data_IF_280643436944
#
_entry.id   IF_280643436944
#
_cell.length_a   1.000
_cell.length_b   1.000
_cell.length_c   1.000
_cell.angle_alpha   90.00
_cell.angle_beta   90.00
_cell.angle_gamma   90.00
#
_symmetry.space_group_name_H-M   'P 1'
#
loop_
_entity.id
_entity.type
_entity.pdbx_description
1 polymer ?
#
# COMPACT_ATOMS: atom_id res chain seq x y z
N UNK A 1 13.84 30.20 -22.19
CA UNK A 1 12.73 29.46 -21.92
C UNK A 1 12.01 28.55 -22.40
N UNK A 2 12.44 27.87 -23.11
CA UNK A 2 12.35 25.83 -23.99
C UNK A 2 13.03 25.09 -22.86
N UNK A 3 14.25 25.14 -22.52
CA UNK A 3 14.86 24.38 -22.49
C UNK A 3 14.35 23.29 -21.04
N UNK A 4 13.99 23.93 -20.14
CA UNK A 4 13.43 23.34 -18.96
C UNK A 4 12.08 22.27 -19.10
N UNK A 5 11.44 23.05 -20.00
CA UNK A 5 10.19 22.10 -20.42
C UNK A 5 10.23 21.10 -21.61
N UNK A 6 10.92 21.05 -22.74
CA UNK A 6 11.77 20.03 -23.01
C UNK A 6 12.85 18.66 -22.22
N UNK A 7 13.03 19.28 -21.46
CA UNK A 7 13.74 18.46 -20.20
C UNK A 7 13.33 17.61 -19.17
N UNK A 8 12.09 18.40 -18.71
CA UNK A 8 10.82 17.71 -18.13
C UNK A 8 10.09 16.60 -19.25
N UNK A 9 9.66 16.85 -20.45
CA UNK A 9 9.08 16.07 -21.55
C UNK A 9 9.94 14.68 -21.56
N UNK A 10 11.40 15.23 -22.09
CA UNK A 10 12.38 13.96 -22.16
C UNK A 10 12.52 13.37 -20.85
N UNK A 11 12.64 13.74 -20.06
CA UNK A 11 12.42 12.68 -18.96
C UNK A 11 11.60 11.83 -18.24
N UNK A 12 10.21 12.51 -18.70
CA UNK A 12 8.75 11.67 -18.47
C UNK A 12 8.94 10.56 -19.45
N UNK A 13 9.24 10.64 -20.84
CA UNK A 13 9.51 9.83 -22.00
C UNK A 13 10.57 8.82 -21.65
N UNK A 14 11.85 9.12 -21.05
CA UNK A 14 12.44 7.63 -20.39
C UNK A 14 11.89 7.68 -19.27
N UNK A 15 11.22 7.66 -18.02
CA UNK A 15 10.58 7.39 -17.09
C UNK A 15 9.65 6.36 -17.49
N UNK A 16 8.30 6.89 -18.71
CA UNK A 16 7.69 5.87 -19.16
C UNK A 16 7.96 4.85 -19.88
N UNK A 17 9.12 4.78 -20.69
CA UNK A 17 9.70 4.10 -22.44
C UNK A 17 11.09 3.16 -21.84
N UNK A 18 11.79 3.75 -21.11
CA UNK A 18 13.21 3.28 -21.03
C UNK A 18 12.99 2.54 -19.23
N UNK A 19 12.51 2.82 -18.49
CA UNK A 19 12.52 2.84 -16.92
C UNK A 19 10.76 2.24 -16.64
N UNK A 20 10.32 2.13 -17.62
CA UNK A 20 8.77 1.34 -17.56
C UNK A 20 8.24 1.87 -16.02
N UNK A 21 8.18 2.57 -15.80
CA UNK A 21 7.41 3.38 -14.25
C UNK A 21 6.49 3.33 -14.24
N UNK A 22 5.66 3.20 -12.95
CA UNK A 22 4.27 2.85 -13.11
C UNK A 22 3.70 4.29 -13.17
N UNK A 23 2.16 4.35 -13.83
CA UNK A 23 1.29 5.58 -13.81
C UNK A 23 1.87 6.57 -13.01
N UNK A 24 1.24 5.83 -11.54
CA UNK A 24 1.25 6.93 -10.71
C UNK A 24 2.47 7.18 -10.48
N UNK A 25 3.56 6.73 -10.67
CA UNK A 25 4.74 7.23 -10.55
C UNK A 25 5.21 8.63 -10.85
N UNK A 26 4.61 8.17 -12.69
CA UNK A 26 4.53 8.97 -14.13
C UNK A 26 3.99 10.49 -13.42
N UNK A 27 2.71 10.17 -12.91
CA UNK A 27 1.70 11.07 -12.28
C UNK A 27 2.24 12.25 -11.39
N UNK A 28 3.09 11.65 -10.78
CA UNK A 28 3.58 11.98 -9.49
C UNK A 28 4.91 13.21 -9.84
N UNK A 29 5.96 12.67 -10.43
CA UNK A 29 6.48 13.43 -11.29
C UNK A 29 6.12 14.33 -12.32
N UNK A 30 5.34 14.30 -13.19
CA UNK A 30 4.55 15.34 -13.85
C UNK A 30 3.95 16.07 -12.83
N UNK A 31 3.16 16.08 -11.58
CA UNK A 31 2.75 17.17 -11.09
C UNK A 31 3.96 17.49 -10.25
N UNK A 32 5.04 17.03 -9.34
CA UNK A 32 6.14 17.82 -8.89
C UNK A 32 6.92 18.84 -9.83
N UNK A 33 7.12 18.29 -11.10
CA UNK A 33 7.69 19.25 -11.63
C UNK A 33 7.00 19.61 -12.42
N UNK A 34 6.20 19.61 -12.77
CA UNK A 34 5.31 20.90 -13.27
C UNK A 34 5.23 21.98 -12.09
N UNK A 35 5.11 22.00 -10.85
CA UNK A 35 4.85 23.04 -9.42
C UNK A 35 6.71 23.66 -9.58
N UNK A 36 7.47 22.76 -9.34
CA UNK A 36 8.55 23.19 -9.49
C UNK A 36 8.84 24.09 -10.83
N UNK A 37 8.44 23.91 -11.65
CA UNK A 37 8.52 25.01 -13.03
C UNK A 37 7.63 26.06 -12.98
N UNK A 38 6.81 25.80 -12.33
CA UNK A 38 5.57 26.86 -11.81
C UNK A 38 6.30 28.00 -10.63
N UNK A 39 6.98 27.71 -9.93
CA UNK A 39 7.41 28.34 -8.99
C UNK A 39 9.02 29.31 -9.88
N UNK A 40 9.53 28.89 -10.72
CA UNK A 40 10.91 29.53 -10.94
C UNK A 40 10.42 30.48 -11.98
N UNK A 41 9.07 30.55 -12.67
CA UNK A 41 8.73 31.60 -13.70
C UNK A 41 9.56 31.95 -14.50
N UNK A 42 9.82 30.79 -14.77
CA UNK A 42 11.05 31.20 -16.10
C UNK A 42 12.54 32.05 -16.04
N UNK A 43 12.51 31.63 -14.94
CA UNK A 43 14.18 32.32 -14.01
C UNK A 43 14.84 30.59 -14.11
N UNK A 44 16.18 31.29 -13.96
CA UNK A 44 17.23 29.74 -14.19
C UNK A 44 17.70 29.76 -12.70
N UNK A 45 17.54 28.26 -12.48
CA UNK A 45 17.99 27.47 -11.52
C UNK A 45 19.19 27.85 -11.02
N UNK A 46 19.33 28.74 -9.98
CA UNK A 46 20.23 28.59 -8.99
C UNK A 46 20.04 28.37 -7.34
N UNK A 47 21.34 28.42 -6.93
CA UNK A 47 21.40 27.41 -5.44
C UNK A 47 20.55 28.25 -4.70
N UNK A 48 20.21 29.48 -4.58
CA UNK A 48 19.53 30.67 -3.86
C UNK A 48 17.77 30.12 -3.77
N UNK A 49 17.56 30.23 -5.46
CA UNK A 49 15.84 29.89 -6.07
C UNK A 49 15.51 28.17 -5.06
N UNK A 50 16.67 27.43 -5.40
CA UNK A 50 16.21 26.27 -4.55
C UNK A 50 15.84 26.22 -3.23
N UNK A 51 16.85 26.95 -2.35
CA UNK A 51 16.66 27.49 -1.07
C UNK A 51 15.17 28.09 -1.22
N UNK A 52 14.89 29.07 -1.75
CA UNK A 52 13.97 29.37 -1.38
C UNK A 52 12.76 28.39 -1.87
N UNK A 53 12.35 27.64 -3.40
CA UNK A 53 11.39 26.35 -3.18
C UNK A 53 11.67 25.48 -1.85
N UNK A 54 12.42 25.37 -1.09
CA UNK A 54 12.47 24.53 -0.42
C UNK A 54 12.00 24.93 0.68
N UNK A 55 12.57 26.28 0.97
CA UNK A 55 11.57 27.32 2.52
C UNK A 55 9.85 27.12 1.62
N UNK A 56 9.31 27.13 0.67
CA UNK A 56 8.24 27.40 0.03
C UNK A 56 7.61 26.18 0.14
N UNK A 57 8.29 25.12 0.08
CA UNK A 57 7.83 23.73 0.38
C UNK A 57 7.05 23.20 1.38
N UNK A 58 8.36 23.57 2.59
CA UNK A 58 8.21 23.30 3.81
C UNK A 58 6.84 24.19 4.50
N UNK A 59 6.54 25.33 4.25
CA UNK A 59 5.82 26.15 4.77
C UNK A 59 4.43 25.88 4.07
N UNK A 60 4.21 24.99 3.31
CA UNK A 60 3.01 24.64 2.17
C UNK A 60 2.28 23.07 2.09
N UNK A 61 3.39 22.02 2.51
CA UNK A 61 3.46 20.76 2.32
C UNK A 61 3.60 19.87 3.73
N UNK A 62 2.98 19.30 3.94
CA UNK A 62 3.61 18.35 4.92
C UNK A 62 5.23 17.46 4.76
N UNK A 63 5.65 17.30 5.69
CA UNK A 63 7.31 16.71 5.51
C UNK A 63 7.72 15.45 4.85
N UNK A 64 6.23 14.74 4.98
CA UNK A 64 6.49 12.97 3.43
C UNK A 64 6.05 13.92 2.23
N UNK A 65 5.39 15.01 1.53
CA UNK A 65 5.35 15.42 0.58
C UNK A 65 6.40 16.35 0.13
N UNK A 66 6.66 16.98 1.26
CA UNK A 66 8.13 17.91 0.58
C UNK A 66 9.56 16.77 0.48
N UNK A 67 9.22 15.98 1.47
CA UNK A 67 10.34 14.28 1.17
C UNK A 67 10.23 14.02 -0.31
N UNK A 68 8.99 13.47 -0.98
CA UNK A 68 8.89 12.97 -2.29
C UNK A 68 9.03 13.98 -3.43
N UNK A 69 8.28 15.22 -2.94
CA UNK A 69 8.57 16.47 -4.25
C UNK A 69 10.03 16.71 -4.61
N UNK A 70 10.86 16.79 -3.47
CA UNK A 70 12.47 16.90 -3.51
C UNK A 70 13.22 15.73 -4.02
N UNK A 71 12.54 14.58 -3.83
CA UNK A 71 13.36 13.38 -4.15
C UNK A 71 13.35 12.95 -5.75
N UNK A 72 11.78 13.54 -6.49
CA UNK A 72 11.17 13.50 -7.70
C UNK A 72 12.50 14.60 -8.56
N UNK A 73 12.12 16.04 -7.80
CA UNK A 73 13.64 16.62 -8.50
C UNK A 73 14.93 16.14 -9.18
N UNK A 74 15.40 15.68 -7.74
CA UNK A 74 17.00 14.79 -7.81
C UNK A 74 16.68 13.73 -8.35
N UNK A 75 15.49 13.06 -8.99
CA UNK A 75 16.02 12.08 -9.50
C UNK A 75 15.80 12.39 -11.11
N UNK A 76 15.01 13.49 -10.86
CA UNK A 76 15.14 14.39 -12.46
C UNK A 76 16.38 15.13 -12.92
N UNK A 77 16.73 16.23 -11.92
CA UNK A 77 18.65 16.54 -12.39
C UNK A 77 19.32 15.63 -12.94
N UNK A 78 19.39 14.45 -11.68
CA UNK A 78 20.47 13.47 -11.97
C UNK A 78 20.64 12.61 -13.10
N UNK A 79 19.04 12.31 -13.70
CA UNK A 79 19.28 11.89 -15.12
C UNK A 79 19.56 12.63 -16.24
N UNK A 80 18.96 14.20 -15.68
CA UNK A 80 19.65 14.86 -17.33
C UNK A 80 21.03 14.81 -16.87
N UNK A 81 22.18 15.03 -15.81
CA UNK A 81 23.30 14.85 -15.97
C UNK A 81 24.07 14.13 -16.15
N UNK A 82 23.39 12.91 -16.05
CA UNK A 82 23.78 11.64 -16.38
C UNK A 82 23.55 11.20 -17.68
N UNK A 83 22.29 12.02 -18.63
CA UNK A 83 22.19 12.71 -20.12
C UNK A 83 23.16 13.14 -20.67
N UNK A 84 23.57 13.94 -19.97
CA UNK A 84 24.91 15.33 -20.79
C UNK A 84 24.40 16.07 -20.73
N UNK A 85 22.39 15.85 -20.92
CA UNK A 85 21.32 17.25 -21.14
C UNK A 85 21.57 18.39 -19.96
N UNK A 86 22.58 18.62 -19.19
CA UNK A 86 22.97 19.62 -18.65
C UNK A 86 24.69 19.43 -17.72
N UNK A 87 25.30 20.80 -17.65
CA UNK A 87 26.18 20.59 -17.49
C UNK A 87 26.88 20.25 -15.41
N UNK A 88 25.60 20.35 -14.58
CA UNK A 88 25.76 20.32 -13.15
C UNK A 88 24.72 20.14 -12.79
N UNK A 89 24.50 19.48 -12.14
CA UNK A 89 23.24 18.60 -11.18
C UNK A 89 23.46 19.92 -9.98
N UNK A 90 21.69 21.00 -9.70
CA UNK A 90 21.80 22.00 -8.71
C UNK A 90 21.82 21.22 -7.72
N UNK A 91 21.53 20.17 -7.28
CA UNK A 91 20.75 19.59 -6.04
C UNK A 91 22.56 18.72 -5.42
N UNK A 92 23.56 19.10 -6.03
CA UNK A 92 24.81 17.92 -5.93
C UNK A 92 25.07 18.40 -4.72
N UNK A 93 25.55 19.78 -4.38
CA UNK A 93 25.81 20.31 -3.11
C UNK A 93 24.74 20.91 -1.90
N UNK A 94 23.12 20.09 -2.35
CA UNK A 94 22.69 20.61 -1.50
C UNK A 94 22.48 19.93 -0.10
N UNK A 95 22.78 20.32 1.16
CA UNK A 95 22.56 19.22 2.14
C UNK A 95 20.91 19.48 2.63
N UNK A 96 20.01 18.51 2.31
CA UNK A 96 18.51 19.18 2.72
C UNK A 96 18.63 17.60 3.56
N UNK A 97 18.26 18.11 4.76
CA UNK A 97 17.90 17.70 6.17
C UNK A 97 16.21 17.71 6.58
N UNK A 98 15.13 16.80 5.90
CA UNK A 98 13.92 16.79 5.93
C UNK A 98 13.92 16.43 7.56
N UNK A 99 13.69 16.10 8.51
CA UNK A 99 13.17 15.55 9.86
C UNK A 99 11.37 15.06 9.55
N UNK A 100 11.40 14.15 8.75
CA UNK A 100 9.59 13.41 8.78
C UNK A 100 9.79 12.58 10.21
N UNK A 101 8.96 12.79 10.90
CA UNK A 101 8.67 11.67 12.05
C UNK A 101 8.70 10.51 11.85
N UNK A 102 9.07 9.60 11.95
CA UNK A 102 9.41 8.33 11.84
C UNK A 102 7.74 7.81 12.90
N UNK A 103 6.44 7.89 12.19
CA UNK A 103 4.94 7.78 12.88
C UNK A 103 4.78 5.92 12.46
N UNK A 104 4.72 5.36 13.27
CA UNK A 104 4.56 4.01 13.47
C UNK A 104 3.43 3.65 12.76
N UNK A 105 3.47 2.63 12.18
CA UNK A 105 2.11 2.09 11.69
C UNK A 105 0.81 1.70 12.37
N UNK A 106 -0.30 2.63 12.36
CA UNK A 106 -1.24 2.52 13.16
C UNK A 106 -2.06 1.32 12.51
N UNK A 107 -2.33 0.33 13.70
CA UNK A 107 -3.07 -0.87 13.23
C UNK A 107 -4.55 -0.18 13.73
N UNK A 108 -4.83 -1.04 13.33
CA UNK A 108 -7.07 -1.03 13.84
C UNK A 108 -7.38 -1.75 14.98
N UNK A 109 -7.77 -1.25 15.90
CA UNK A 109 -8.01 -2.16 17.31
C UNK A 109 -9.03 -3.36 16.76
N UNK A 110 -9.03 -4.59 17.65
CA UNK A 110 -9.80 -5.76 17.24
C UNK A 110 -11.53 -5.72 17.16
N UNK A 111 -11.67 -4.94 18.39
CA UNK A 111 -13.07 -4.10 18.36
C UNK A 111 -13.35 -3.93 17.18
N UNK A 112 -12.90 -2.77 16.58
CA UNK A 112 -13.37 -1.89 15.66
C UNK A 112 -13.08 -2.62 14.37
N UNK A 113 -12.56 -3.34 14.43
CA UNK A 113 -12.43 -4.70 12.71
C UNK A 113 -13.93 -5.41 12.87
N UNK A 114 -14.14 -6.24 14.45
CA UNK A 114 -15.04 -6.66 14.64
C UNK A 114 -16.81 -5.75 14.13
N UNK A 115 -16.83 -4.77 15.17
CA UNK A 115 -17.99 -4.19 14.78
C UNK A 115 -18.00 -3.41 13.20
N UNK A 116 -17.42 -3.53 12.81
CA UNK A 116 -16.84 -3.07 11.16
C UNK A 116 -17.49 -4.14 10.06
N UNK A 117 -16.91 -5.41 10.28
CA UNK A 117 -17.22 -6.06 9.82
C UNK A 117 -19.34 -6.95 10.14
N UNK A 118 -19.38 -6.64 11.48
CA UNK A 118 -20.83 -7.22 12.37
C UNK A 118 -21.59 -6.49 11.52
N UNK A 119 -21.64 -4.60 11.39
CA UNK A 119 -22.10 -3.39 10.63
C UNK A 119 -22.31 -3.87 9.41
N UNK A 120 -21.15 -4.17 8.46
CA UNK A 120 -21.41 -5.30 6.71
C UNK A 120 -22.39 -6.51 7.13
N UNK A 121 -22.34 -7.36 7.89
CA UNK A 121 -23.24 -8.42 7.68
C UNK A 121 -24.76 -8.39 8.20
N UNK A 122 -24.90 -7.32 9.41
CA UNK A 122 -25.89 -7.07 9.65
C UNK A 122 -27.16 -6.55 8.17
N UNK A 123 -26.11 -5.88 7.60
CA UNK A 123 -26.81 -5.17 6.20
C UNK A 123 -27.44 -6.04 5.36
N UNK A 124 -26.68 -7.27 5.61
CA UNK A 124 -26.61 -8.28 4.50
C UNK A 124 -28.64 -8.69 4.11
N UNK A 125 -28.94 -9.08 3.04
CA UNK A 125 -29.61 -9.70 2.59
C UNK A 125 -29.58 -10.59 1.59
N UNK A 126 -30.20 -11.87 1.20
CA UNK A 126 -30.22 -12.56 0.30
C UNK A 126 -30.61 -11.87 -0.79
N UNK A 127 -29.63 -11.70 -1.76
CA UNK A 127 -29.91 -11.07 -3.42
C UNK A 127 -29.11 -9.58 -3.39
N UNK A 128 -28.45 -9.04 -1.90
CA UNK A 128 -28.11 -7.82 -1.87
C UNK A 128 -27.31 -8.13 -2.16
N UNK A 129 -26.48 -7.87 -3.95
CA UNK A 129 -25.04 -8.34 -4.05
C UNK A 129 -24.11 -7.00 -3.88
N UNK A 130 -24.60 -6.09 -3.49
CA UNK A 130 -23.29 -4.98 -3.17
C UNK A 130 -23.38 -5.34 -2.00
N UNK A 131 -24.33 -5.25 -0.98
CA UNK A 131 -23.65 -5.85 0.29
C UNK A 131 -22.69 -7.34 0.48
N UNK A 132 -23.11 -7.69 -0.17
CA UNK A 132 -22.40 -9.08 -0.37
C UNK A 132 -20.59 -8.98 -0.89
N UNK A 133 -20.75 -7.84 -1.75
CA UNK A 133 -19.40 -7.33 -2.19
C UNK A 133 -18.62 -6.59 -1.67
N UNK A 134 -18.88 -5.62 -0.69
CA UNK A 134 -18.64 -5.10 0.24
C UNK A 134 -17.76 -6.16 1.81
N UNK A 135 -19.14 -7.03 2.02
CA UNK A 135 -18.31 -8.19 3.05
C UNK A 135 -17.18 -8.72 2.52
N UNK A 136 -17.21 -9.16 1.28
CA UNK A 136 -15.71 -9.96 0.69
C UNK A 136 -14.96 -9.02 0.75
N UNK A 137 -14.84 -8.03 0.40
CA UNK A 137 -13.82 -6.90 0.46
C UNK A 137 -13.31 -6.73 1.60
N UNK A 138 -13.93 -6.40 2.80
CA UNK A 138 -13.48 -6.24 3.62
C UNK A 138 -12.65 -7.31 4.72
N UNK A 139 -13.41 -8.36 4.01
CA UNK A 139 -12.73 -9.55 4.80
C UNK A 139 -11.49 -10.56 4.32
N UNK A 140 -11.70 -9.98 2.51
CA UNK A 140 -10.29 -10.25 2.09
C UNK A 140 -9.23 -8.76 2.21
N UNK A 141 -9.68 -7.77 2.80
CA UNK A 141 -8.54 -6.74 3.19
C UNK A 141 -7.90 -7.50 4.39
N UNK A 142 -8.52 -7.85 5.82
CA UNK A 142 -8.20 -8.20 6.83
C UNK A 142 -7.71 -9.68 6.60
N UNK A 143 -8.11 -10.21 5.88
CA UNK A 143 -7.60 -11.99 6.19
C UNK A 143 -6.87 -12.41 5.06
N UNK A 144 -6.20 -11.53 4.56
CA UNK A 144 -5.20 -11.90 3.73
C UNK A 144 -3.93 -10.64 3.45
N UNK A 145 -4.53 -9.36 4.23
CA UNK A 145 -3.68 -7.95 3.78
C UNK A 145 -2.62 -7.97 2.88
N UNK A 146 -3.58 -8.58 1.57
CA UNK A 146 -3.48 -8.04 0.45
C UNK A 146 -3.45 -6.04 -0.39
N UNK A 147 -2.93 -5.52 -0.97
CA UNK A 147 -3.00 -4.38 -1.32
C UNK A 147 -4.26 -3.95 -2.11
N UNK A 148 -4.64 -2.88 -1.70
CA UNK A 148 -5.40 -2.11 -2.08
C UNK A 148 -5.61 -2.26 -3.84
N UNK A 149 -4.62 -2.41 -4.31
CA UNK A 149 -4.43 -2.21 -6.12
C UNK A 149 -4.37 -3.78 -7.00
N UNK A 150 -3.86 -4.76 -5.41
CA UNK A 150 -3.83 -6.00 -5.99
C UNK A 150 -5.04 -6.67 -5.64
N UNK A 151 -5.96 -6.23 -4.54
CA UNK A 151 -7.66 -6.58 -4.45
C UNK A 151 -8.52 -6.15 -5.42
N UNK A 152 -8.46 -5.00 -6.16
CA UNK A 152 -9.39 -4.70 -7.64
C UNK A 152 -8.68 -5.09 -8.87
N UNK A 153 -7.45 -5.77 -8.40
CA UNK A 153 -7.01 -6.13 -9.79
C UNK A 153 -7.13 -7.81 -9.83
N UNK A 154 -7.90 -8.88 -8.82
CA UNK A 154 -8.45 -9.86 -8.70
C UNK A 154 -9.12 -10.19 -9.94
N UNK A 155 -8.50 -11.12 -10.70
CA UNK A 155 -9.52 -12.02 -12.11
C UNK A 155 -9.52 -13.17 -11.76
N UNK A 156 -10.85 -13.83 -13.08
CA UNK A 156 -10.90 -15.14 -12.45
C UNK A 156 -9.62 -15.86 -12.90
N UNK A 157 -8.79 -15.40 -13.54
CA UNK A 157 -7.54 -16.55 -13.68
C UNK A 157 -7.07 -16.73 -12.68
N UNK A 158 -6.68 -15.56 -11.73
CA UNK A 158 -6.08 -14.94 -10.48
C UNK A 158 -6.33 -16.06 -9.23
N UNK A 159 -7.99 -16.41 -9.30
CA UNK A 159 -8.84 -16.74 -8.19
C UNK A 159 -8.67 -18.18 -8.18
N UNK A 160 -8.34 -19.24 -7.46
CA UNK A 160 -8.92 -20.71 -7.54
C UNK A 160 -9.62 -20.95 -6.03
N UNK A 161 -11.34 -21.19 -6.26
CA UNK A 161 -11.58 -21.50 -5.42
C UNK A 161 -12.06 -22.95 -5.52
N UNK A 162 -11.16 -23.72 -4.45
CA UNK A 162 -11.57 -25.24 -4.16
C UNK A 162 -12.60 -26.10 -3.28
N UNK A 163 -12.61 -26.59 -3.03
CA UNK A 163 -13.25 -27.41 -1.71
C UNK A 163 -13.18 -26.94 -0.18
N UNK A 164 -11.79 -26.74 -0.07
CA UNK A 164 -10.97 -26.65 1.32
C UNK A 164 -10.20 -25.81 1.58
N UNK A 165 -9.92 -24.77 0.16
CA UNK A 165 -8.95 -23.43 0.27
C UNK A 165 -9.59 -22.93 -0.78
N UNK A 166 -8.91 -21.56 -0.72
CA UNK A 166 -8.93 -20.34 -1.74
C UNK A 166 -7.64 -20.24 -1.89
N UNK A 167 -7.45 -19.90 -3.34
CA UNK A 167 -5.82 -19.70 -3.42
C UNK A 167 -6.07 -18.22 -4.29
N UNK A 168 -5.19 -17.25 -3.89
CA UNK A 168 -5.21 -15.94 -4.90
C UNK A 168 -3.35 -15.81 -5.33
N UNK A 169 -3.30 -15.76 -7.06
CA UNK A 169 -2.21 -15.47 -7.34
C UNK A 169 -2.15 -14.02 -7.14
N UNK A 170 -0.79 -13.36 -6.84
CA UNK A 170 -1.10 -11.65 -6.69
C UNK A 170 0.52 -11.72 -7.56
N UNK A 171 0.27 -10.81 -8.47
CA UNK A 171 0.70 -10.28 -9.22
C UNK A 171 1.41 -8.67 -8.76
N UNK A 172 2.79 -8.98 -7.92
CA UNK A 172 3.22 -7.93 -7.77
C UNK A 172 4.16 -6.96 -8.61
N UNK A 173 4.62 -5.55 -7.60
CA UNK A 173 5.76 -4.58 -8.41
C UNK A 173 6.85 -5.60 -9.40
N UNK A 174 7.28 -5.50 -10.05
CA UNK A 174 8.40 -5.97 -10.87
C UNK A 174 8.70 -7.59 -11.24
N UNK A 175 7.34 -8.18 -11.67
CA UNK A 175 6.87 -9.21 -12.22
C UNK A 175 6.86 -10.58 -10.83
N UNK A 176 6.95 -9.85 -10.07
CA UNK A 176 7.49 -10.97 -8.35
C UNK A 176 5.61 -11.25 -8.42
N UNK A 177 5.44 -12.73 -8.40
CA UNK A 177 4.18 -13.45 -7.97
C UNK A 177 4.47 -13.95 -6.24
N UNK A 178 2.96 -13.70 -5.86
CA UNK A 178 2.90 -14.51 -4.90
C UNK A 178 1.63 -15.50 -4.36
N UNK A 179 1.61 -16.69 -4.30
CA UNK A 179 0.32 -16.86 -3.63
C UNK A 179 -0.39 -16.50 -1.83
N UNK A 180 -1.51 -16.49 -1.70
CA UNK A 180 -1.74 -16.14 -0.39
C UNK A 180 -2.85 -17.58 -0.70
N UNK A 181 -2.70 -18.74 0.31
CA UNK A 181 -3.73 -19.70 0.58
C UNK A 181 -4.24 -19.46 1.72
N UNK A 182 -5.73 -19.31 1.78
CA UNK A 182 -7.03 -19.50 2.70
C UNK A 182 -8.13 -20.51 2.85
N UNK A 183 -7.70 -21.17 3.95
CA UNK A 183 -8.72 -22.00 4.47
C UNK A 183 -9.60 -22.35 5.49
N UNK A 184 -10.12 -20.46 5.75
CA UNK A 184 -11.12 -20.67 6.63
C UNK A 184 -12.14 -20.43 5.89
N UNK A 185 -12.86 -21.29 7.07
CA UNK A 185 -14.57 -21.94 6.42
C UNK A 185 -14.83 -20.96 5.95
N UNK A 186 -15.25 -19.70 6.73
CA UNK A 186 -16.58 -18.61 6.76
C UNK A 186 -16.29 -17.95 5.03
N UNK A 187 -14.75 -17.54 5.42
CA UNK A 187 -14.15 -16.92 4.08
C UNK A 187 -14.54 -17.90 2.57
N UNK A 188 -14.31 -19.28 2.65
CA UNK A 188 -14.55 -20.05 1.44
C UNK A 188 -15.96 -19.96 1.43
N UNK A 189 -16.83 -20.18 2.61
CA UNK A 189 -18.00 -20.16 1.96
C UNK A 189 -18.69 -18.77 1.26
N UNK A 190 -18.01 -17.39 1.86
CA UNK A 190 -18.52 -16.12 1.65
C UNK A 190 -18.00 -16.30 -0.40
N UNK A 191 -16.75 -17.17 -0.18
CA UNK A 191 -16.41 -16.63 -1.51
C UNK A 191 -17.35 -17.43 -2.35
N UNK A 192 -17.84 -18.75 -2.09
CA UNK A 192 -18.92 -19.54 -2.96
C UNK A 192 -20.40 -18.94 -2.97
N UNK A 193 -20.99 -17.94 -2.07
CA UNK A 193 -21.79 -17.66 -2.42
C UNK A 193 -21.67 -16.01 -2.73
N UNK A 194 -21.00 -15.71 -3.43
CA UNK A 194 -20.21 -14.64 -4.22
C UNK A 194 -20.19 -15.37 -5.35
N UNK A 195 -19.72 -16.26 -5.55
CA UNK A 195 -19.55 -16.74 -6.69
C UNK A 195 -20.99 -17.65 -7.46
N UNK A 196 -21.48 -17.91 -6.67
CA UNK A 196 -22.94 -18.41 -7.01
C UNK A 196 -23.68 -17.02 -7.59
N UNK A 197 -23.68 -15.99 -6.26
CA UNK A 197 -24.50 -14.66 -7.24
C UNK A 197 -23.55 -14.11 -8.18
N UNK A 198 -22.49 -14.47 -8.42
CA UNK A 198 -22.38 -12.90 -10.08
C UNK A 198 -21.14 -13.95 -10.62
N UNK A 199 -21.25 -15.25 -10.53
CA UNK A 199 -20.31 -16.17 -11.52
C UNK A 199 -20.75 -16.08 -12.72
N UNK A 200 -21.79 -15.31 -13.20
CA UNK A 200 -22.47 -15.26 -15.27
C UNK A 200 -21.52 -14.50 -15.71
N UNK A 201 -21.46 -13.05 -14.19
CA UNK A 201 -20.39 -12.08 -14.71
C UNK A 201 -19.01 -12.02 -14.49
N UNK A 202 -18.51 -12.94 -13.57
CA UNK A 202 -17.45 -13.29 -13.29
C UNK A 202 -16.53 -13.79 -14.73
N UNK A 203 -17.37 -15.07 -15.41
CA UNK A 203 -16.90 -15.74 -16.22
C UNK A 203 -16.65 -14.54 -16.91
N UNK A 204 -17.49 -13.98 -17.87
CA UNK A 204 -17.57 -12.68 -19.16
C UNK A 204 -16.32 -11.68 -18.71
N UNK A 205 -15.89 -11.62 -17.64
CA UNK A 205 -15.16 -10.49 -17.47
C UNK A 205 -13.87 -10.38 -16.68
N UNK A 206 -13.11 -9.32 -16.88
CA UNK A 206 -11.84 -9.45 -16.28
C UNK A 206 -11.32 -9.17 -15.34
N UNK A 207 -12.38 -9.46 -14.35
CA UNK A 207 -12.52 -8.73 -12.80
C UNK A 207 -13.12 -9.78 -12.00
N UNK A 208 -13.06 -9.77 -10.86
CA UNK A 208 -13.74 -10.42 -9.83
C UNK A 208 -14.63 -9.47 -8.92
N UNK A 209 -14.17 -8.11 -9.10
CA UNK A 209 -14.73 -7.12 -7.95
C UNK A 209 -15.59 -6.40 -8.84
N UNK A 210 -16.56 -6.31 -8.79
CA UNK A 210 -16.90 -4.80 -9.52
C UNK A 210 -17.69 -4.06 -8.54
N UNK A 211 -17.95 -3.05 -9.72
CA UNK A 211 -18.45 -1.46 -8.72
C UNK A 211 -20.01 -1.92 -8.95
N UNK A 212 -20.98 -0.48 -9.14
CA UNK A 212 -22.33 -0.73 -8.88
C UNK A 212 -22.80 -0.76 -10.64
N UNK A 213 -21.65 -0.45 -11.58
CA UNK A 213 -21.52 -0.34 -12.77
C UNK A 213 -21.40 -1.46 -13.22
N UNK A 214 -21.50 -2.50 -12.77
CA UNK A 214 -20.93 -3.33 -13.45
C UNK A 214 -18.94 -3.46 -13.86
N UNK A 215 -18.45 -2.23 -13.67
CA UNK A 215 -17.09 -2.12 -13.72
C UNK A 215 -15.84 -2.18 -13.14
N UNK A 216 -14.81 -2.66 -12.91
CA UNK A 216 -13.49 -3.20 -12.08
C UNK A 216 -13.86 -2.40 -10.94
N UNK A 217 -13.68 -2.77 -9.41
CA UNK A 217 -13.28 -2.32 -8.49
C UNK A 217 -12.31 -0.99 -8.20
N UNK A 218 -12.53 0.16 -8.11
CA UNK A 218 -11.62 0.96 -7.84
C UNK A 218 -10.52 0.91 -6.88
N UNK A 219 -9.48 1.00 -6.41
CA UNK A 219 -9.00 1.50 -4.63
C UNK A 219 -9.98 2.65 -4.28
N UNK A 220 -10.26 3.58 -5.05
CA UNK A 220 -11.70 4.43 -4.34
C UNK A 220 -12.42 4.37 -3.89
N UNK A 221 -12.97 3.27 -4.59
CA UNK A 221 -13.73 2.72 -4.41
C UNK A 221 -14.14 1.62 -3.09
N UNK A 222 -13.09 0.86 -2.84
CA UNK A 222 -12.72 0.51 -1.28
C UNK A 222 -12.72 1.22 -0.41
N UNK A 223 -12.23 2.46 -0.50
CA UNK A 223 -12.31 3.19 0.33
C UNK A 223 -13.40 3.70 0.70
N UNK A 224 -14.44 4.21 -0.05
CA UNK A 224 -15.70 4.37 0.17
C UNK A 224 -16.61 3.59 0.88
N UNK A 225 -16.44 2.66 0.40
CA UNK A 225 -16.84 0.94 1.24
C UNK A 225 -16.53 0.74 2.69
N UNK A 226 -15.09 0.93 3.01
CA UNK A 226 -14.60 1.41 4.23
C UNK A 226 -15.05 2.07 5.06
N UNK A 227 -15.47 3.44 4.57
CA UNK A 227 -15.85 4.41 5.01
C UNK A 227 -17.29 4.55 5.03
N UNK A 228 -18.06 3.66 4.34
CA UNK A 228 -19.60 3.69 4.75
C UNK A 228 -19.96 3.00 5.55
N UNK A 229 -19.28 1.67 6.14
CA UNK A 229 -18.98 0.78 7.78
C UNK A 229 -18.87 1.45 8.24
N UNK A 230 -17.42 2.47 8.84
CA UNK A 230 -16.95 2.73 10.10
C UNK A 230 -18.04 3.59 10.31
N UNK A 231 -19.03 4.34 9.41
CA UNK A 231 -19.54 5.58 9.88
C UNK A 231 -21.09 4.85 10.71
N UNK A 232 -20.84 3.57 10.61
CA UNK A 232 -21.97 3.27 11.49
C UNK A 232 -21.88 2.52 12.88
N UNK A 233 -20.82 2.83 13.17
CA UNK A 233 -19.67 2.45 14.47
C UNK A 233 -20.31 3.95 15.28
N UNK A 234 -20.30 3.32 16.58
CA UNK A 234 -20.45 4.07 17.55
C UNK A 234 -19.28 4.83 17.79
N UNK A 235 -18.21 4.46 17.77
CA UNK A 235 -17.06 5.36 17.41
C UNK A 235 -16.17 5.48 16.60
N UNK A 236 -16.41 7.12 16.84
CA UNK A 236 -15.28 7.57 15.41
C UNK A 236 -14.25 6.80 14.95
N UNK A 237 -13.87 6.33 14.09
CA UNK A 237 -13.17 5.74 13.32
C UNK A 237 -12.30 5.95 12.13
N UNK A 238 -10.99 6.58 11.51
CA UNK A 238 -10.79 6.52 10.72
C UNK A 238 -9.63 5.05 10.02
N UNK A 239 -9.96 4.34 9.27
CA UNK A 239 -9.31 3.38 8.82
C UNK A 239 -9.49 3.18 7.14
N UNK A 240 -7.58 3.12 6.64
CA UNK A 240 -7.22 2.80 5.56
C UNK A 240 -6.82 1.31 5.32
N UNK A 241 -7.11 0.98 3.62
CA UNK A 241 -6.55 -0.45 3.54
C UNK A 241 -5.46 -0.66 3.81
N UNK A 242 -4.54 0.23 3.82
CA UNK A 242 -3.00 -0.02 4.26
C UNK A 242 -3.26 -0.39 5.54
N UNK A 243 -4.05 0.08 6.44
CA UNK A 243 -4.49 -0.27 8.17
C UNK A 243 -4.66 -1.79 8.40
N UNK A 244 -5.43 -2.05 7.52
CA UNK A 244 -5.65 -3.26 7.53
C UNK A 244 -4.43 -4.29 6.91
N UNK A 245 -4.11 -4.20 6.53
CA UNK A 245 -2.72 -5.01 6.04
C UNK A 245 -1.52 -4.36 7.05
N UNK A 246 -1.28 -3.50 7.58
CA UNK A 246 -0.59 -3.34 9.10
C UNK A 246 -1.30 -4.44 10.07
N UNK A 247 -2.71 -3.75 10.49
CA UNK A 247 -3.02 -5.24 11.26
C UNK A 247 -2.76 -6.72 10.99
N UNK A 248 -3.33 -7.09 9.75
CA UNK A 248 -2.88 -8.55 9.52
C UNK A 248 -1.32 -9.15 9.79
N UNK A 249 -0.56 -7.69 9.55
CA UNK A 249 1.14 -8.44 9.58
C UNK A 249 1.01 -8.37 11.12
N UNK A 250 0.66 -7.37 12.20
CA UNK A 250 1.12 -7.10 13.55
C UNK A 250 0.59 -8.56 14.03
N UNK A 251 -0.89 -8.69 13.61
CA UNK A 251 -1.53 -10.23 14.33
C UNK A 251 -0.88 -10.99 14.50
N UNK A 252 -0.09 -11.48 12.93
CA UNK A 252 0.52 -12.70 12.73
C UNK A 252 2.21 -12.80 13.74
N UNK A 253 2.67 -11.96 13.45
CA UNK A 253 3.90 -11.44 13.86
C UNK A 253 3.50 -11.84 15.65
N UNK A 254 2.55 -11.18 16.71
CA UNK A 254 1.63 -11.54 17.77
C UNK A 254 1.87 -12.75 18.01
N UNK A 255 1.05 -13.82 17.10
CA UNK A 255 0.63 -14.67 17.26
C UNK A 255 2.29 -15.47 16.68
N UNK A 256 3.04 -15.11 16.56
CA UNK A 256 4.32 -15.92 16.88
C UNK A 256 4.61 -16.22 15.35
N UNK A 257 4.24 -15.73 14.15
CA UNK A 257 4.70 -15.71 12.87
C UNK A 257 6.18 -15.27 12.36
N UNK A 258 6.98 -16.16 12.04
CA UNK A 258 8.74 -15.56 11.43
C UNK A 258 8.26 -14.09 10.62
N UNK A 259 8.38 -13.37 10.27
CA UNK A 259 8.78 -12.39 10.08
C UNK A 259 9.19 -12.41 8.67
N UNK A 260 9.71 -13.37 8.23
CA UNK A 260 10.24 -13.96 6.78
C UNK A 260 9.29 -14.40 6.25
N UNK A 261 8.36 -15.51 6.96
CA UNK A 261 7.15 -15.53 6.13
C UNK A 261 5.60 -14.44 5.92
N UNK A 262 6.09 -13.61 6.96
CA UNK A 262 4.65 -12.47 6.85
C UNK A 262 5.84 -11.62 5.43
N UNK A 263 6.85 -11.16 5.55
CA UNK A 263 7.33 -10.34 4.46
C UNK A 263 7.06 -11.95 3.06
N UNK A 264 7.35 -12.61 2.91
CA UNK A 264 7.06 -13.27 1.95
C UNK A 264 5.32 -13.20 1.40
N UNK A 265 4.61 -13.60 2.19
CA UNK A 265 3.09 -13.58 2.26
C UNK A 265 2.58 -12.54 1.42
N UNK A 266 2.93 -10.79 2.45
CA UNK A 266 2.75 -9.81 1.72
C UNK A 266 3.36 -9.24 0.56
N UNK A 267 4.40 -9.91 0.01
CA UNK A 267 5.44 -9.02 -0.99
C UNK A 267 6.16 -7.95 -0.83
N UNK A 268 6.69 -7.86 0.22
CA UNK A 268 7.58 -6.82 0.31
C UNK A 268 9.38 -6.88 -0.32
N UNK A 269 9.47 -6.22 -1.08
CA UNK A 269 10.71 -6.01 -1.78
C UNK A 269 11.77 -5.57 -0.92
N UNK A 270 11.67 -5.05 0.31
CA UNK A 270 12.74 -4.59 1.45
C UNK A 270 12.65 -4.58 2.42
N UNK A 271 13.87 -4.84 3.38
CA UNK A 271 13.52 -5.15 4.96
C UNK A 271 13.34 -3.79 5.08
N UNK A 272 13.39 -2.56 4.92
CA UNK A 272 13.11 -1.12 5.56
C UNK A 272 11.91 -1.23 5.54
N UNK A 273 11.15 -1.94 4.56
CA UNK A 273 9.23 -1.97 4.79
C UNK A 273 9.37 -2.68 5.87
N UNK A 274 9.86 -3.87 6.50
CA UNK A 274 9.60 -5.06 7.38
C UNK A 274 10.02 -4.58 8.95
N UNK A 275 11.26 -3.48 8.89
CA UNK A 275 12.07 -2.80 10.07
C UNK A 275 10.42 -2.05 10.91
N UNK A 276 9.71 -1.58 10.62
CA UNK A 276 8.19 -1.33 11.26
C UNK A 276 7.87 -2.18 11.94
N UNK A 277 8.00 -3.17 12.13
CA UNK A 277 7.75 -4.57 12.65
C UNK A 277 8.84 -4.83 13.86
N UNK A 278 10.26 -4.28 13.75
CA UNK A 278 10.79 -4.40 14.54
C UNK A 278 10.72 -4.84 15.78
N UNK A 279 10.08 -3.48 16.10
CA UNK A 279 9.61 -3.36 17.83
C UNK A 279 8.87 -4.04 18.48
N UNK A 280 7.56 -4.33 17.86
CA UNK A 280 6.25 -6.18 17.69
C UNK A 280 7.13 -7.21 17.90
N UNK A 281 8.59 -7.26 17.22
CA UNK A 281 9.45 -8.53 17.22
C UNK A 281 9.86 -8.59 18.20
N UNK A 282 11.20 -7.70 18.57
CA UNK A 282 11.65 -7.37 19.60
C UNK A 282 11.19 -7.92 21.44
N UNK A 283 9.60 -7.59 21.55
CA UNK A 283 8.96 -7.96 22.43
C UNK A 283 8.55 -9.41 22.43
N UNK A 284 8.05 -9.47 20.99
CA UNK A 284 8.05 -11.18 21.43
C UNK A 284 9.10 -11.76 21.82
N UNK A 285 9.96 -11.34 21.32
CA UNK A 285 11.40 -11.98 21.08
C UNK A 285 12.12 -12.44 22.68
N UNK A 286 11.46 -11.52 23.36
CA UNK A 286 12.02 -11.46 24.67
C UNK A 286 11.10 -12.15 25.97
N UNK A 287 9.43 -12.12 24.99
CA UNK A 287 8.84 -13.64 25.88
C UNK A 287 9.18 -15.01 25.17
N UNK A 288 9.36 -15.28 23.95
CA UNK A 288 9.88 -16.32 23.74
C UNK A 288 11.06 -16.88 24.53
N UNK A 289 11.96 -15.60 24.53
CA UNK A 289 13.30 -16.11 25.07
C UNK A 289 12.98 -16.59 26.66
N UNK A 290 11.97 -15.57 27.51
CA UNK A 290 11.76 -15.83 28.81
C UNK A 290 11.34 -17.68 28.95
N UNK A 291 10.44 -17.55 28.02
CA UNK A 291 9.51 -18.95 27.87
C UNK A 291 10.41 -20.66 27.21
N UNK A 292 11.42 -19.59 26.54
CA UNK A 292 12.32 -21.26 26.16
C UNK A 292 13.66 -21.07 26.30
N UNK A 293 14.13 -19.79 27.18
CA UNK A 293 15.65 -19.89 27.73
C UNK A 293 16.06 -21.35 28.43
N UNK A 294 17.36 -22.17 27.65
CA UNK A 294 17.59 -22.67 27.94
C UNK A 294 17.76 -23.10 28.99
N UNK A 295 18.43 -22.13 29.94
CA UNK A 295 19.05 -22.32 31.70
C UNK A 295 17.48 -22.42 32.48
N UNK A 296 16.17 -21.83 32.14
CA UNK A 296 14.79 -22.43 32.35
C UNK A 296 14.56 -23.64 32.92
N UNK A 297 15.37 -24.56 31.76
CA UNK A 297 14.85 -26.03 32.07
C UNK A 297 15.80 -26.74 32.60
N UNK A 298 16.71 -26.07 33.79
CA UNK A 298 17.96 -26.34 34.15
C UNK A 298 17.50 -26.25 35.73
N UNK A 299 17.44 -26.80 36.68
CA UNK A 299 17.08 -26.54 37.84
C UNK A 299 19.02 -26.96 38.68
N UNK A 300 19.51 -26.13 39.26
CA UNK A 300 20.37 -25.87 40.00
C UNK A 300 20.26 -24.91 41.27
N UNK A 301 20.30 -26.28 42.75
CA UNK A 301 20.28 -25.58 43.89
C UNK A 301 21.97 -24.55 44.27
N UNK A 302 21.44 -23.23 44.66
CA UNK A 302 22.17 -22.77 45.75
C UNK A 302 22.78 -23.40 46.91
#
# INVERSE_FOLDING_TARGET
MNNLEALIECYLDICQYEKKLSQDTLKAYRTDLAQFRAFLGGAEVSRDLLSQYIKYLNNSFAPRSVKRKLASLRAFYRLMETREAISQNPFEKLQIHIQAPRQLPRTIPEHIIRDLLEAAYMEYQPGAGTVLRDILVLELLFGTGIRVSELCALSPQTVQLGAHKLRLLIHGKGQKERVIQIDTPELLELMRIYYQTFGGKIQVSSTVLFNDRGRALSPQSVRRIIRKYLRKLPEQYAATPHMFRHTFATTLLEAGMDIRYIQSLLGHSSISTTQIYTHVAAQRQADLLCQLHPRGKMSFHL
#
